data_IF_388991424581
#
_entry.id   IF_388991424581
#
_cell.length_a   1.000
_cell.length_b   1.000
_cell.length_c   1.000
_cell.angle_alpha   90.00
_cell.angle_beta   90.00
_cell.angle_gamma   90.00
#
_symmetry.space_group_name_H-M   'P 1'
#
loop_
_entity.id
_entity.type
_entity.pdbx_description
1 polymer ?
#
# COMPACT_ATOMS: atom_id res chain seq x y z
N UNK A 1 -18.51 0.77 14.95
CA UNK A 1 -17.92 0.88 14.03
C UNK A 1 -17.63 -0.72 13.22
N UNK A 2 -18.06 -0.99 12.29
CA UNK A 2 -17.56 -2.46 11.58
C UNK A 2 -16.33 -1.77 10.36
N UNK A 3 -15.94 -1.07 10.39
CA UNK A 3 -14.97 -0.70 8.81
C UNK A 3 -13.69 -1.22 9.49
N UNK A 4 -13.07 -2.15 8.55
CA UNK A 4 -11.73 -2.80 8.68
C UNK A 4 -10.74 -1.49 7.84
N UNK A 5 -9.86 -1.22 8.83
CA UNK A 5 -8.67 -0.85 8.95
C UNK A 5 -8.27 -0.59 7.47
N UNK A 6 -8.12 0.91 6.54
CA UNK A 6 -7.63 0.86 5.54
C UNK A 6 -6.08 1.63 5.47
N UNK A 7 -5.06 1.47 5.11
CA UNK A 7 -4.21 2.29 4.57
C UNK A 7 -3.92 3.12 3.54
N UNK A 8 -3.86 4.68 3.79
CA UNK A 8 -4.43 5.58 3.14
C UNK A 8 -2.89 6.41 2.53
N UNK A 9 -2.31 6.62 1.66
CA UNK A 9 -1.51 7.00 1.18
C UNK A 9 -1.81 8.25 -0.01
N UNK A 10 -1.34 9.33 0.22
CA UNK A 10 -0.86 10.48 -0.81
C UNK A 10 -0.52 10.16 -1.83
N UNK A 11 -1.34 10.45 -3.40
CA UNK A 11 -0.40 9.66 -4.39
C UNK A 11 -1.15 10.24 -5.68
N UNK A 12 -0.76 10.18 -6.83
CA UNK A 12 -1.04 10.87 -8.00
C UNK A 12 -1.05 9.90 -8.84
N UNK A 13 -1.63 10.15 -10.27
CA UNK A 13 -1.50 9.55 -11.64
C UNK A 13 -1.22 10.03 -12.24
N UNK A 14 -0.48 9.37 -12.98
CA UNK A 14 0.77 10.14 -14.36
C UNK A 14 0.97 9.32 -15.27
N UNK A 15 0.73 9.39 -16.25
CA UNK A 15 1.02 8.58 -17.80
C UNK A 15 0.69 7.55 -17.59
N UNK A 16 -0.63 6.99 -16.86
CA UNK A 16 -1.36 5.92 -17.15
C UNK A 16 -1.00 4.69 -15.88
N UNK A 17 -0.05 5.35 -14.34
CA UNK A 17 0.77 4.77 -13.56
C UNK A 17 0.22 5.52 -12.11
N UNK A 18 -0.15 4.91 -11.43
CA UNK A 18 -0.25 5.31 -10.03
C UNK A 18 1.03 5.46 -9.39
N UNK A 19 1.45 6.46 -8.55
CA UNK A 19 2.33 6.56 -7.83
C UNK A 19 1.86 6.81 -6.31
N UNK A 20 2.86 6.16 -5.58
CA UNK A 20 2.89 7.25 -4.55
C UNK A 20 4.21 7.06 -4.04
N UNK A 21 4.51 8.42 -3.75
CA UNK A 21 5.68 9.11 -3.58
C UNK A 21 6.22 9.06 -5.13
N UNK A 22 7.50 8.81 -5.06
CA UNK A 22 8.13 8.63 -6.44
C UNK A 22 7.84 7.35 -7.01
N UNK A 23 7.56 6.63 -6.51
CA UNK A 23 8.02 4.96 -6.90
C UNK A 23 5.90 4.74 -7.58
N UNK A 24 6.44 4.36 -8.89
CA UNK A 24 4.99 3.87 -9.62
C UNK A 24 4.74 2.47 -8.97
N UNK A 25 3.64 2.33 -8.37
CA UNK A 25 2.61 1.16 -7.76
C UNK A 25 2.05 0.29 -8.63
N UNK A 26 1.02 1.07 -9.68
CA UNK A 26 0.40 -0.11 -10.54
C UNK A 26 0.32 0.46 -11.45
N UNK A 27 -0.16 -0.06 -12.62
CA UNK A 27 -0.92 0.57 -13.82
C UNK A 27 -2.30 0.95 -14.01
N UNK A 28 -2.54 1.79 -13.90
CA UNK A 28 -4.08 2.68 -13.74
C UNK A 28 -4.44 2.93 -15.72
N UNK A 29 -4.49 2.23 -16.16
CA UNK A 29 -5.05 2.88 -17.78
C UNK A 29 -6.48 2.98 -17.74
N UNK A 30 -6.64 4.09 -18.56
CA UNK A 30 -7.82 5.17 -18.45
C UNK A 30 -8.04 5.72 -17.66
N UNK A 31 -7.27 6.34 -16.70
CA UNK A 31 -7.24 7.33 -15.45
C UNK A 31 -6.45 8.25 -16.05
N UNK A 32 -6.97 9.81 -15.81
CA UNK A 32 -6.22 10.91 -16.08
C UNK A 32 -5.45 11.47 -14.79
N UNK A 33 -4.42 11.94 -15.43
CA UNK A 33 -3.12 12.58 -14.60
C UNK A 33 -3.90 13.40 -13.27
N UNK A 34 -3.56 13.00 -12.20
CA UNK A 34 -4.44 14.15 -11.34
C UNK A 34 -3.75 13.70 -9.92
N UNK A 35 -3.86 14.27 -9.05
CA UNK A 35 -3.61 13.85 -7.61
C UNK A 35 -4.64 13.10 -7.03
N UNK A 36 -4.08 12.11 -5.82
CA UNK A 36 -5.52 10.91 -5.51
C UNK A 36 -5.51 10.70 -3.90
N UNK A 37 -5.86 10.24 -3.63
CA UNK A 37 -5.78 9.04 -2.53
C UNK A 37 -5.76 7.52 -3.12
N UNK A 38 -4.63 7.05 -2.19
CA UNK A 38 -4.65 5.63 -2.77
C UNK A 38 -5.39 4.60 -1.32
N UNK A 39 -6.20 4.29 -1.13
CA UNK A 39 -6.48 3.58 -0.06
C UNK A 39 -6.06 1.53 -0.61
N UNK A 40 -5.43 1.33 0.49
CA UNK A 40 -4.90 -0.28 0.61
C UNK A 40 -5.88 -1.08 1.36
N UNK A 41 -5.70 -2.53 1.43
CA UNK A 41 -6.44 -2.75 2.52
C UNK A 41 -4.92 -3.82 2.91
N UNK A 42 -5.03 -3.77 4.42
CA UNK A 42 -3.85 -4.68 4.96
C UNK A 42 -3.27 -6.15 4.00
N UNK A 43 -4.29 -7.08 3.40
CA UNK A 43 -4.26 -7.89 2.48
C UNK A 43 -3.59 -7.56 1.44
N UNK A 44 -3.67 -6.71 0.84
CA UNK A 44 -4.17 -5.89 -0.32
C UNK A 44 -2.24 -6.03 -0.75
N UNK A 45 -1.08 -6.46 0.28
CA UNK A 45 0.15 -5.98 -0.18
C UNK A 45 0.54 -7.39 -0.21
N UNK A 46 1.37 -7.65 -1.52
CA UNK A 46 2.23 -9.31 -1.49
C UNK A 46 3.91 -8.89 -0.56
N UNK A 47 4.22 -9.46 -0.16
CA UNK A 47 5.97 -9.05 0.01
C UNK A 47 6.58 -9.70 -1.28
N UNK A 48 7.64 -8.87 -1.32
CA UNK A 48 8.16 -8.55 -2.63
C UNK A 48 9.43 -7.96 -2.73
N UNK A 49 10.47 -8.65 -2.57
CA UNK A 49 12.68 -8.27 -2.78
C UNK A 49 12.14 -6.82 -3.95
N UNK A 50 11.49 -6.95 -4.88
CA UNK A 50 11.67 -6.55 -5.99
C UNK A 50 10.45 -5.50 -6.43
N UNK A 51 9.85 -5.08 -5.16
CA UNK A 51 8.37 -4.42 -5.21
C UNK A 51 8.82 -3.14 -5.44
N UNK A 52 7.84 -2.66 -6.09
CA UNK A 52 7.87 -1.03 -6.44
C UNK A 52 7.63 -0.31 -5.07
N UNK A 53 6.77 -0.45 -4.33
CA UNK A 53 6.82 -0.30 -3.21
C UNK A 53 7.46 -0.05 -1.76
N UNK A 54 8.24 0.67 -1.52
CA UNK A 54 9.65 0.45 0.03
C UNK A 54 8.69 0.91 1.19
N UNK A 55 8.79 0.56 1.80
CA UNK A 55 8.18 1.19 3.33
C UNK A 55 9.47 1.04 4.53
N UNK A 56 9.64 1.61 5.21
CA UNK A 56 10.58 1.76 6.58
C UNK A 56 9.79 0.72 8.13
N UNK A 57 10.08 -0.54 7.82
CA UNK A 57 9.84 -1.24 8.38
C UNK A 57 10.33 -1.48 9.81
N UNK A 58 9.00 -1.28 10.85
CA UNK A 58 9.18 -1.09 12.31
C UNK A 58 8.72 -2.02 13.72
N UNK A 59 8.07 -2.92 12.77
CA UNK A 59 8.17 -4.03 13.62
C UNK A 59 7.22 -5.31 12.91
N UNK A 60 7.24 -6.33 13.68
CA UNK A 60 6.63 -7.63 12.61
C UNK A 60 5.56 -8.30 14.30
N UNK A 61 4.34 -9.24 13.94
CA UNK A 61 3.84 -9.82 14.81
C UNK A 61 3.59 -11.23 14.04
N UNK A 62 3.63 -11.87 14.59
CA UNK A 62 3.33 -13.30 14.24
C UNK A 62 1.86 -13.52 14.69
N UNK A 63 0.59 -13.53 13.99
CA UNK A 63 -0.50 -14.13 14.54
C UNK A 63 -0.96 -15.03 13.56
N UNK A 64 -0.43 -16.36 14.47
CA UNK A 64 -0.94 -17.67 14.10
C UNK A 64 -0.62 -18.26 12.26
N UNK A 65 -1.86 -17.94 11.36
CA UNK A 65 -1.36 -18.36 10.07
C UNK A 65 -0.72 -16.64 8.95
N UNK A 66 -1.23 -15.60 10.13
CA UNK A 66 -0.26 -14.56 9.54
C UNK A 66 0.45 -13.84 9.85
N UNK A 67 1.36 -12.93 9.43
CA UNK A 67 2.19 -12.15 9.47
C UNK A 67 2.04 -10.56 9.94
N UNK A 68 1.46 -9.83 10.63
CA UNK A 68 1.28 -8.36 10.90
C UNK A 68 2.05 -7.89 10.61
N UNK A 69 2.88 -6.66 9.23
CA UNK A 69 4.13 -6.28 9.37
C UNK A 69 3.73 -4.41 9.43
N UNK A 70 4.13 -3.75 10.50
CA UNK A 70 3.85 -2.54 10.78
C UNK A 70 5.42 -2.18 10.19
N UNK A 71 4.87 -0.98 9.55
CA UNK A 71 6.06 -0.14 8.30
C UNK A 71 5.20 1.33 8.38
N UNK A 72 6.02 2.13 8.06
CA UNK A 72 5.69 3.79 7.97
C UNK A 72 6.42 4.12 6.09
N UNK A 73 5.73 5.32 5.80
CA UNK A 73 5.60 5.38 4.36
C UNK A 73 5.43 6.95 4.47
N UNK A 74 6.68 8.05 3.87
CA UNK A 74 5.77 9.01 4.25
C UNK A 74 4.95 9.76 3.70
N UNK A 75 4.55 8.88 2.16
CA UNK A 75 3.16 9.48 1.67
C UNK A 75 2.11 8.92 2.59
N UNK A 76 2.19 8.61 3.32
CA UNK A 76 0.61 7.56 4.45
C UNK A 76 0.01 8.76 4.98
N UNK A 77 -1.07 8.86 5.08
CA UNK A 77 -1.95 9.65 5.62
C UNK A 77 -1.48 9.46 6.98
N UNK A 78 -1.40 8.26 7.70
CA UNK A 78 -1.18 7.33 9.14
C UNK A 78 0.33 7.23 9.68
N UNK A 79 0.47 7.74 11.02
CA UNK A 79 1.83 7.27 11.12
C UNK A 79 2.94 5.92 11.17
N UNK A 80 1.39 5.06 10.76
CA UNK A 80 1.60 3.79 10.45
C UNK A 80 0.93 3.10 9.73
N UNK A 81 1.50 1.99 9.11
CA UNK A 81 1.02 1.15 8.00
C UNK A 81 0.70 -0.23 8.20
N UNK A 82 -0.43 -1.24 8.09
CA UNK A 82 -0.23 -2.43 8.71
C UNK A 82 -0.69 -3.45 7.54
N UNK A 83 0.08 -4.15 7.43
CA UNK A 83 0.14 -5.38 6.20
C UNK A 83 -0.13 -6.83 6.55
N UNK A 84 -1.14 -7.09 6.00
CA UNK A 84 -1.38 -8.72 6.32
C UNK A 84 -1.00 -9.61 5.32
N UNK A 85 0.36 -10.86 5.95
CA UNK A 85 1.03 -11.37 4.94
C UNK A 85 0.75 -12.80 5.45
N UNK A 86 0.63 -13.89 4.48
CA UNK A 86 0.37 -15.27 4.94
C UNK A 86 2.03 -15.41 5.63
N UNK A 87 1.98 -16.28 6.64
CA UNK A 87 3.03 -16.73 7.68
C UNK A 87 4.04 -18.00 6.79
N UNK A 88 4.17 -18.18 5.66
CA UNK A 88 4.30 -18.80 4.60
C UNK A 88 5.62 -18.05 4.20
N UNK A 89 5.29 -16.85 3.87
CA UNK A 89 6.54 -16.06 4.14
C UNK A 89 7.76 -15.63 4.85
N UNK A 90 8.57 -15.70 4.46
CA UNK A 90 10.06 -15.29 5.09
C UNK A 90 10.15 -13.58 5.41
N UNK A 91 9.56 -13.26 6.75
CA UNK A 91 10.03 -12.19 7.06
C UNK A 91 11.22 -11.38 7.88
N UNK A 92 12.37 -10.77 7.49
CA UNK A 92 13.51 -10.20 8.12
C UNK A 92 13.34 -9.58 8.98
N UNK A 93 12.70 -9.35 10.53
CA UNK A 93 12.09 -9.00 11.27
C UNK A 93 13.61 -7.63 11.82
N UNK A 94 14.77 -8.28 11.06
CA UNK A 94 15.79 -7.00 11.63
C UNK A 94 16.44 -6.33 10.68
N UNK A 95 15.04 -6.26 9.30
CA UNK A 95 15.75 -5.82 7.88
C UNK A 95 15.29 -4.01 8.78
N UNK A 96 15.47 -2.98 7.86
CA UNK A 96 15.36 -1.73 8.32
C UNK A 96 14.57 -1.10 7.12
N UNK A 97 13.68 -1.95 6.35
CA UNK A 97 13.07 -1.49 5.34
C UNK A 97 12.35 -2.88 4.71
N UNK A 98 11.12 -2.48 4.01
CA UNK A 98 10.51 -3.90 3.37
C UNK A 98 9.86 -3.29 1.69
N UNK A 99 9.95 -4.28 1.47
CA UNK A 99 9.36 -3.95 -0.13
C UNK A 99 8.01 -4.67 -0.38
N UNK A 100 7.31 -4.01 -1.13
CA UNK A 100 5.86 -4.88 -1.16
C UNK A 100 5.23 -4.62 -2.74
N UNK A 101 4.34 -5.71 -3.49
CA UNK A 101 3.69 -5.21 -4.43
C UNK A 101 2.26 -5.60 -4.70
N UNK A 102 1.74 -5.21 -5.09
CA UNK A 102 0.32 -4.51 -4.48
C UNK A 102 -0.54 -5.46 -5.10
N UNK A 103 -1.81 -5.54 -4.77
CA UNK A 103 -3.52 -6.18 -5.67
C UNK A 103 -4.07 -5.31 -5.85
N UNK A 104 -4.00 -5.17 -7.78
CA UNK A 104 -5.09 -4.54 -7.73
C UNK A 104 -6.40 -4.38 -7.04
N UNK A 105 -7.00 -5.55 -6.95
CA UNK A 105 -8.28 -5.34 -6.64
C UNK A 105 -8.63 -5.37 -5.42
N UNK A 106 -7.11 -4.83 -4.46
CA UNK A 106 -7.51 -4.34 -2.92
C UNK A 106 -6.92 -2.67 -3.31
N UNK A 107 -6.90 -2.27 -4.42
CA UNK A 107 -6.11 -1.24 -3.97
C UNK A 107 -7.44 -0.31 -4.83
N UNK A 108 -7.99 0.98 -3.66
CA UNK A 108 -9.19 2.18 -3.86
C UNK A 108 -8.11 3.14 -4.33
N UNK A 109 -8.79 3.86 -5.66
CA UNK A 109 -8.29 5.15 -5.94
C UNK A 109 -9.31 6.44 -5.81
N UNK A 110 -9.11 7.38 -4.95
CA UNK A 110 -10.18 8.30 -4.94
C UNK A 110 -9.52 10.20 -5.56
N UNK A 111 -10.57 10.83 -5.79
CA UNK A 111 -10.20 11.99 -6.51
C UNK A 111 -9.40 12.62 -5.20
N UNK A 112 -8.36 13.16 -5.15
CA UNK A 112 -8.03 14.39 -4.33
C UNK A 112 -8.56 15.42 -3.41
N UNK A 113 -9.50 15.55 -4.62
CA UNK A 113 -10.33 17.16 -4.89
C UNK A 113 -11.53 16.59 -4.80
N UNK A 114 -12.51 16.27 -5.01
CA UNK A 114 -13.67 15.56 -4.97
C UNK A 114 -14.19 14.38 -4.08
N UNK A 115 -13.43 13.63 -3.85
CA UNK A 115 -13.15 12.50 -2.61
C UNK A 115 -13.71 11.27 -3.73
N UNK A 116 -14.07 11.01 -4.66
CA UNK A 116 -15.27 10.41 -5.37
C UNK A 116 -13.84 9.03 -5.97
N UNK A 117 -14.69 8.26 -5.36
CA UNK A 117 -13.81 6.93 -6.42
C UNK A 117 -13.37 6.91 -8.05
N UNK A 118 -12.34 6.65 -8.18
CA UNK A 118 -11.66 6.40 -9.58
C UNK A 118 -11.67 5.07 -9.59
N UNK A 119 -12.29 4.24 -10.70
CA UNK A 119 -12.28 2.94 -11.20
C UNK A 119 -11.15 2.47 -12.03
N UNK A 120 -10.61 1.71 -12.42
CA UNK A 120 -9.30 1.63 -13.33
C UNK A 120 -9.19 -0.20 -13.45
#
# INVERSE_FOLDING_TARGET
MGTPPINVFNGKVEGGKLYIGDEAVLDVNGVEDKPVYVGIRPEGFTLDDNGPLTCNLTGVEVMGRDVSIISANPSSANPFIRSIINSDNKVDATATTVKYSLKPHKVFIFDAETEERIYF
#
